data_IF_018538890983
#
_entry.id   IF_018538890983
#
_cell.length_a   1.000
_cell.length_b   1.000
_cell.length_c   1.000
_cell.angle_alpha   90.00
_cell.angle_beta   90.00
_cell.angle_gamma   90.00
#
_symmetry.space_group_name_H-M   'P 1'
#
loop_
_entity.id
_entity.type
_entity.pdbx_description
1 polymer ?
2 non-polymer ?
3 non-polymer ?
4 water ?
#
# COMPACT_ATOMS: atom_id res chain seq x y z
N UNK A 1 -16.82 1.13 5.33
CA UNK A 1 -16.25 2.46 5.57
C UNK A 1 -15.12 2.64 4.55
N UNK A 2 -14.49 3.80 4.57
CA UNK A 2 -13.39 4.07 3.64
C UNK A 2 -12.24 3.06 3.72
N UNK A 3 -11.87 2.67 4.94
CA UNK A 3 -10.80 1.67 5.15
C UNK A 3 -11.05 0.38 4.35
N UNK A 4 -12.24 -0.19 4.50
CA UNK A 4 -12.61 -1.41 3.77
C UNK A 4 -12.69 -1.20 2.26
N UNK A 5 -13.21 -0.05 1.84
CA UNK A 5 -13.28 0.25 0.39
C UNK A 5 -11.89 0.29 -0.23
N UNK A 6 -10.95 0.94 0.47
CA UNK A 6 -9.56 1.07 -0.01
C UNK A 6 -8.93 -0.34 -0.08
N UNK A 7 -9.12 -1.15 0.96
CA UNK A 7 -8.57 -2.52 0.94
C UNK A 7 -9.09 -3.27 -0.29
N UNK A 8 -10.38 -3.14 -0.58
CA UNK A 8 -10.97 -3.86 -1.73
C UNK A 8 -10.42 -3.38 -3.08
N UNK A 9 -10.27 -2.06 -3.24
CA UNK A 9 -9.66 -1.48 -4.46
C UNK A 9 -8.23 -2.02 -4.64
N UNK A 10 -7.45 -2.00 -3.56
CA UNK A 10 -6.05 -2.45 -3.58
C UNK A 10 -5.98 -3.95 -3.92
N UNK A 11 -6.83 -4.74 -3.26
CA UNK A 11 -6.90 -6.18 -3.53
C UNK A 11 -7.15 -6.46 -5.01
N UNK A 12 -8.14 -5.79 -5.59
CA UNK A 12 -8.48 -5.92 -7.01
C UNK A 12 -7.30 -5.53 -7.92
N UNK A 13 -6.66 -4.38 -7.61
CA UNK A 13 -5.50 -3.91 -8.38
C UNK A 13 -4.38 -4.95 -8.34
N UNK A 14 -4.13 -5.49 -7.14
CA UNK A 14 -3.11 -6.50 -6.94
C UNK A 14 -3.42 -7.75 -7.76
N UNK A 15 -4.68 -8.18 -7.78
CA UNK A 15 -5.07 -9.34 -8.59
C UNK A 15 -4.82 -9.10 -10.08
N UNK A 16 -5.17 -7.91 -10.56
CA UNK A 16 -4.96 -7.54 -11.97
C UNK A 16 -3.48 -7.42 -12.32
N UNK A 17 -2.71 -6.74 -11.48
CA UNK A 17 -1.36 -6.31 -11.84
C UNK A 17 -0.22 -7.08 -11.20
N UNK A 18 -0.49 -7.80 -10.10
CA UNK A 18 0.46 -8.77 -9.52
C UNK A 18 0.06 -10.14 -10.04
N UNK A 19 -1.11 -10.62 -9.58
CA UNK A 19 -1.64 -11.96 -9.87
C UNK A 19 -1.64 -12.89 -8.66
N UNK A 20 -0.84 -13.96 -8.77
CA UNK A 20 -0.73 -15.04 -7.77
C UNK A 20 -0.12 -14.63 -6.42
N UNK A 21 0.76 -13.63 -6.45
CA UNK A 21 1.47 -13.20 -5.25
C UNK A 21 0.63 -12.29 -4.33
N UNK A 22 -0.59 -11.95 -4.74
CA UNK A 22 -1.41 -10.93 -4.07
C UNK A 22 -1.48 -11.09 -2.53
N UNK A 23 -1.30 -9.99 -1.76
CA UNK A 23 -1.47 -10.11 -0.30
C UNK A 23 -2.94 -10.28 0.04
N UNK A 24 -3.25 -10.87 1.19
CA UNK A 24 -4.64 -11.00 1.62
C UNK A 24 -5.20 -9.63 2.06
N UNK A 25 -6.51 -9.52 2.09
CA UNK A 25 -7.15 -8.26 2.50
C UNK A 25 -6.71 -7.87 3.93
N UNK A 26 -6.58 -8.84 4.83
CA UNK A 26 -6.15 -8.50 6.20
C UNK A 26 -4.69 -8.06 6.26
N UNK A 27 -3.86 -8.55 5.34
CA UNK A 27 -2.46 -8.12 5.28
C UNK A 27 -2.40 -6.68 4.78
N UNK A 28 -3.23 -6.36 3.80
CA UNK A 28 -3.31 -4.98 3.28
C UNK A 28 -3.81 -4.06 4.40
N UNK A 29 -4.85 -4.53 5.12
CA UNK A 29 -5.40 -3.80 6.29
C UNK A 29 -4.38 -3.55 7.41
N UNK A 30 -3.56 -4.57 7.72
CA UNK A 30 -2.48 -4.42 8.71
C UNK A 30 -1.46 -3.33 8.28
N UNK A 31 -1.12 -3.32 7.00
CA UNK A 31 -0.15 -2.36 6.45
C UNK A 31 -0.78 -0.97 6.50
N UNK A 32 -2.03 -0.85 6.04
CA UNK A 32 -2.71 0.45 5.99
C UNK A 32 -2.89 1.04 7.39
N UNK A 33 -3.38 0.22 8.32
CA UNK A 33 -3.61 0.69 9.69
C UNK A 33 -2.29 1.08 10.40
N UNK A 34 -1.23 0.31 10.18
CA UNK A 34 0.09 0.69 10.72
C UNK A 34 0.54 2.06 10.19
N UNK A 35 0.34 2.30 8.88
CA UNK A 35 0.74 3.59 8.29
C UNK A 35 -0.07 4.76 8.87
N UNK A 36 -1.34 4.50 9.19
CA UNK A 36 -2.17 5.47 9.94
C UNK A 36 -1.63 5.70 11.34
N UNK A 37 -1.29 4.61 12.04
CA UNK A 37 -0.70 4.70 13.39
C UNK A 37 0.55 5.60 13.39
N UNK A 38 1.38 5.44 12.36
CA UNK A 38 2.66 6.15 12.31
C UNK A 38 2.52 7.58 11.78
N UNK A 39 1.31 7.97 11.37
CA UNK A 39 1.03 9.35 10.94
C UNK A 39 1.33 9.64 9.48
N UNK A 40 1.61 8.61 8.69
CA UNK A 40 1.90 8.80 7.27
C UNK A 40 0.67 9.07 6.44
N UNK A 41 -0.46 8.56 6.91
CA UNK A 41 -1.71 8.71 6.23
C UNK A 41 -2.71 9.16 7.25
N UNK A 42 -3.51 10.12 6.86
CA UNK A 42 -4.71 10.51 7.62
C UNK A 42 -5.79 9.55 7.14
N UNK A 43 -6.34 9.86 5.98
CA UNK A 43 -7.38 9.05 5.40
C UNK A 43 -6.70 7.82 4.75
N UNK A 44 -7.35 6.63 4.78
CA UNK A 44 -6.77 5.47 4.06
C UNK A 44 -6.51 5.76 2.56
N UNK A 45 -7.31 6.65 1.98
CA UNK A 45 -7.18 7.00 0.56
C UNK A 45 -5.89 7.75 0.24
N UNK A 46 -5.21 8.25 1.28
CA UNK A 46 -3.94 8.98 1.09
C UNK A 46 -2.86 8.06 0.47
N UNK A 47 -3.01 6.75 0.66
CA UNK A 47 -2.12 5.73 0.07
C UNK A 47 -2.08 5.80 -1.48
N UNK A 48 -3.17 6.26 -2.09
CA UNK A 48 -3.29 6.32 -3.55
C UNK A 48 -2.43 7.40 -4.19
N UNK A 49 -2.11 8.44 -3.43
CA UNK A 49 -1.32 9.54 -3.96
C UNK A 49 0.14 9.16 -4.17
N UNK A 50 0.67 9.35 -5.41
CA UNK A 50 2.08 9.04 -5.70
C UNK A 50 3.05 9.79 -4.79
N UNK A 51 2.62 10.95 -4.27
CA UNK A 51 3.41 11.73 -3.31
C UNK A 51 3.63 11.05 -1.97
N UNK A 52 2.81 10.05 -1.64
CA UNK A 52 2.96 9.32 -0.37
C UNK A 52 3.89 8.12 -0.49
N UNK A 53 4.20 7.72 -1.73
CA UNK A 53 4.83 6.42 -1.95
C UNK A 53 6.26 6.30 -1.42
N UNK A 54 7.11 7.29 -1.71
CA UNK A 54 8.46 7.32 -1.10
C UNK A 54 8.46 7.43 0.43
N UNK A 55 7.66 8.36 1.04
CA UNK A 55 7.51 8.35 2.50
C UNK A 55 7.10 6.99 3.09
N UNK A 56 6.15 6.29 2.45
CA UNK A 56 5.70 4.99 2.93
C UNK A 56 6.85 3.98 2.88
N UNK A 57 7.55 3.94 1.75
CA UNK A 57 8.69 3.01 1.61
C UNK A 57 9.73 3.29 2.69
N UNK A 58 10.05 4.56 2.89
CA UNK A 58 11.01 4.96 3.94
C UNK A 58 10.57 4.48 5.33
N UNK A 59 9.31 4.69 5.67
CA UNK A 59 8.82 4.36 7.01
C UNK A 59 8.79 2.84 7.24
N UNK A 60 8.33 2.09 6.25
CA UNK A 60 8.30 0.63 6.38
C UNK A 60 9.69 0.00 6.35
N UNK A 61 10.60 0.64 5.60
CA UNK A 61 12.02 0.25 5.57
C UNK A 61 12.63 0.47 6.95
N UNK A 62 12.38 1.65 7.51
CA UNK A 62 12.86 1.98 8.87
C UNK A 62 12.35 0.98 9.91
N UNK A 63 11.06 0.64 9.84
CA UNK A 63 10.45 -0.35 10.73
C UNK A 63 11.16 -1.72 10.67
N UNK A 64 11.48 -2.17 9.45
CA UNK A 64 12.21 -3.43 9.26
C UNK A 64 13.61 -3.34 9.90
N UNK A 65 14.29 -2.21 9.67
CA UNK A 65 15.67 -2.02 10.14
C UNK A 65 15.75 -1.87 11.66
N UNK A 66 14.78 -1.17 12.24
CA UNK A 66 14.83 -0.86 13.68
C UNK A 66 14.14 -1.92 14.55
N UNK A 67 12.96 -2.37 14.13
CA UNK A 67 12.23 -3.39 14.91
C UNK A 67 12.37 -4.82 14.44
N UNK A 68 13.02 -5.04 13.29
CA UNK A 68 13.06 -6.36 12.64
C UNK A 68 11.69 -6.86 12.18
N UNK A 69 10.77 -5.93 11.96
CA UNK A 69 9.41 -6.25 11.53
C UNK A 69 9.25 -5.83 10.07
N UNK A 70 9.27 -6.81 9.17
CA UNK A 70 9.30 -6.51 7.74
C UNK A 70 8.03 -6.91 7.02
N UNK A 71 7.05 -7.48 7.73
CA UNK A 71 5.80 -7.97 7.12
C UNK A 71 5.08 -6.91 6.29
N UNK A 72 4.93 -5.72 6.87
CA UNK A 72 4.24 -4.61 6.21
C UNK A 72 5.00 -4.11 5.01
N UNK A 73 6.32 -4.06 5.13
CA UNK A 73 7.17 -3.71 3.98
C UNK A 73 6.96 -4.65 2.77
N UNK A 74 6.87 -5.95 3.04
CA UNK A 74 6.66 -6.96 1.99
C UNK A 74 5.30 -6.79 1.34
N UNK A 75 4.29 -6.57 2.18
CA UNK A 75 2.94 -6.27 1.67
C UNK A 75 2.96 -5.04 0.76
N UNK A 76 3.60 -3.98 1.25
CA UNK A 76 3.74 -2.72 0.49
C UNK A 76 4.43 -2.93 -0.85
N UNK A 77 5.44 -3.80 -0.90
CA UNK A 77 6.13 -4.08 -2.17
C UNK A 77 5.14 -4.51 -3.25
N UNK A 78 4.22 -5.40 -2.87
CA UNK A 78 3.18 -5.86 -3.78
C UNK A 78 2.15 -4.77 -4.11
N UNK A 79 1.69 -4.05 -3.09
CA UNK A 79 0.69 -2.98 -3.25
C UNK A 79 1.26 -1.85 -4.14
N UNK A 80 2.50 -1.44 -3.84
CA UNK A 80 3.14 -0.37 -4.61
C UNK A 80 3.37 -0.79 -6.06
N UNK A 81 3.81 -2.03 -6.26
CA UNK A 81 3.91 -2.59 -7.64
C UNK A 81 2.62 -2.48 -8.45
N UNK A 82 1.51 -2.82 -7.82
CA UNK A 82 0.20 -2.77 -8.47
C UNK A 82 -0.27 -1.34 -8.71
N UNK A 83 0.00 -0.45 -7.75
CA UNK A 83 -0.37 0.96 -7.89
C UNK A 83 0.41 1.68 -8.97
N UNK A 84 1.71 1.41 -9.03
CA UNK A 84 2.58 1.95 -10.08
C UNK A 84 2.16 1.45 -11.45
N UNK A 85 1.90 0.15 -11.54
CA UNK A 85 1.44 -0.47 -12.79
C UNK A 85 0.11 0.14 -13.27
N UNK A 86 -0.83 0.33 -12.34
CA UNK A 86 -2.12 0.93 -12.65
C UNK A 86 -1.95 2.35 -13.19
N UNK A 87 -1.10 3.12 -12.51
CA UNK A 87 -0.86 4.52 -12.86
C UNK A 87 -0.23 4.61 -14.24
N UNK A 88 0.79 3.77 -14.47
CA UNK A 88 1.48 3.68 -15.77
C UNK A 88 0.55 3.29 -16.92
N UNK A 89 -0.37 2.34 -16.66
CA UNK A 89 -1.41 1.92 -17.62
C UNK A 89 -2.35 3.07 -17.98
N UNK A 90 -2.74 3.86 -16.97
CA UNK A 90 -3.58 5.04 -17.15
C UNK A 90 -2.85 6.12 -17.96
N UNK A 91 -1.59 6.38 -17.60
CA UNK A 91 -0.72 7.36 -18.26
C UNK A 91 -0.59 7.08 -19.77
N UNK A 92 -0.24 5.84 -20.12
CA UNK A 92 -0.09 5.42 -21.53
C UNK A 92 -1.41 5.40 -22.32
N UNK A 93 -2.53 5.16 -21.63
CA UNK A 93 -3.88 5.22 -22.23
C UNK A 93 -4.42 6.64 -22.34
N UNK A 94 -3.85 7.56 -21.56
CA UNK A 94 -4.24 8.97 -21.53
C UNK A 94 -3.10 9.85 -22.05
X LIG B 1 2.39 9.85 15.39
X LIG B 1 3.36 9.23 15.80
X LIG B 1 1.42 9.19 14.63
X LIG B 1 2.23 11.21 15.68
X LIG C 1 -3.15 13.15 -5.61
X LIG C 1 -3.46 12.02 -5.28
X LIG C 1 -4.12 14.04 -6.04
X LIG C 1 -1.82 13.53 -5.55
X LIG D 1 -3.35 18.40 -0.57
X LIG D 1 -2.38 17.71 0.25
X LIG D 1 -2.65 19.21 -1.66
X LIG D 1 -3.65 19.89 -2.43
#
# INVERSE_FOLDING_TARGET
SEFEAVIKVISSACKTYCGKTSPSKKEIGAMLSLLQKEGLLMSPSDLYSPGSWDPITAALSQRAMILGKSGELKTWGLVLGALKAAREEQVTSEQAKFWLGLGG
NO3 N O1 O2 O3
NO3 N O1 O2 O3
EDO C1 O1 C2 O2
#
